data_IF_597065523245
#
_entry.id   IF_597065523245
#
_cell.length_a   1.000
_cell.length_b   1.000
_cell.length_c   1.000
_cell.angle_alpha   90.00
_cell.angle_beta   90.00
_cell.angle_gamma   90.00
#
_symmetry.space_group_name_H-M   'P 1'
#
loop_
_entity.id
_entity.type
_entity.pdbx_description
1 polymer ?
#
# COMPACT_ATOMS: atom_id res chain seq x y z
N UNK A 1 9.58 1.75 -6.19
CA UNK A 1 10.44 2.37 -5.48
C UNK A 1 11.17 2.23 -4.45
N UNK A 2 10.94 1.33 -3.71
CA UNK A 2 11.38 0.11 -2.70
C UNK A 2 12.81 -0.20 -2.96
N UNK A 3 12.83 -1.04 -4.08
CA UNK A 3 14.24 -1.37 -4.62
C UNK A 3 15.48 -0.19 -4.74
N UNK A 4 14.97 1.02 -5.53
CA UNK A 4 15.71 1.94 -5.68
C UNK A 4 17.08 2.17 -4.21
N UNK A 5 15.82 2.15 -3.23
CA UNK A 5 16.94 2.32 -1.53
C UNK A 5 17.44 1.17 -1.11
N UNK A 6 17.29 0.18 -1.53
CA UNK A 6 17.81 -1.44 -1.00
C UNK A 6 19.39 -1.09 -0.11
N UNK A 7 20.54 -0.78 -0.59
CA UNK A 7 21.09 -0.03 -0.57
C UNK A 7 21.42 0.54 1.16
N UNK A 8 20.86 1.76 0.92
CA UNK A 8 20.57 2.91 1.76
C UNK A 8 20.10 2.08 3.34
N UNK A 9 18.67 1.33 3.14
CA UNK A 9 18.04 0.79 3.91
C UNK A 9 18.77 -0.50 4.70
N UNK A 10 19.54 -1.58 3.82
CA UNK A 10 20.64 -2.00 4.84
C UNK A 10 21.95 -1.87 5.10
N UNK A 11 22.28 -0.36 4.55
CA UNK A 11 23.23 0.57 5.20
C UNK A 11 22.80 0.91 6.71
N UNK A 12 21.46 1.07 7.19
CA UNK A 12 20.96 1.52 8.26
C UNK A 12 20.68 0.22 8.97
N UNK A 13 20.61 -0.71 8.84
CA UNK A 13 20.20 -1.89 9.34
C UNK A 13 21.31 -2.36 10.85
N UNK A 14 20.64 -2.90 11.69
CA UNK A 14 19.70 -3.51 11.87
C UNK A 14 18.47 -1.38 12.74
N UNK A 15 17.06 -1.94 12.33
CA UNK A 15 16.06 -0.60 12.64
C UNK A 15 15.74 0.14 11.84
N UNK A 16 16.16 0.18 10.33
CA UNK A 16 15.40 0.64 9.09
C UNK A 16 14.22 0.31 9.03
N UNK A 17 13.38 0.95 8.78
CA UNK A 17 11.52 0.66 8.85
C UNK A 17 11.32 1.14 7.12
N UNK A 18 9.96 0.37 6.50
CA UNK A 18 9.18 0.51 5.12
C UNK A 18 8.18 0.80 5.77
N UNK A 19 7.30 1.92 5.69
CA UNK A 19 5.90 2.04 6.26
C UNK A 19 5.29 2.01 5.01
N UNK A 20 4.80 1.21 4.22
CA UNK A 20 3.54 1.30 3.05
C UNK A 20 2.27 2.05 4.16
N UNK A 21 1.74 3.12 3.86
CA UNK A 21 0.21 3.53 3.57
C UNK A 21 -0.49 3.14 3.12
N UNK A 22 -1.74 1.79 3.15
CA UNK A 22 -2.43 1.65 3.00
C UNK A 22 -3.84 2.25 3.17
N UNK A 23 -5.01 1.74 3.00
CA UNK A 23 -6.51 1.83 3.63
C UNK A 23 -7.81 1.35 4.15
N UNK A 24 -8.32 2.00 4.85
CA UNK A 24 -9.28 0.61 5.41
C UNK A 24 -10.22 0.43 4.27
N UNK A 25 -10.51 0.66 2.95
CA UNK A 25 -10.69 0.30 1.95
C UNK A 25 -10.31 -0.80 1.31
N UNK A 26 -9.04 -0.99 1.19
CA UNK A 26 -8.02 -2.24 0.30
C UNK A 26 -9.11 -3.19 0.39
N UNK A 27 -9.45 -3.99 -1.13
CA UNK A 27 -9.71 -5.09 -1.46
C UNK A 27 -9.47 -5.13 -2.99
N UNK A 28 -10.44 -6.09 -3.49
CA UNK A 28 -10.79 -6.56 -4.79
C UNK A 28 -9.48 -6.26 -6.26
N UNK A 29 -8.45 -6.97 -5.18
CA UNK A 29 -7.12 -7.04 -5.94
C UNK A 29 -7.52 -7.79 -6.88
N UNK A 30 -7.18 -7.87 -8.14
CA UNK A 30 -7.15 -9.36 -9.29
C UNK A 30 -5.84 -8.69 -10.07
N UNK A 31 -5.16 -9.68 -9.26
CA UNK A 31 -3.47 -10.18 -9.50
C UNK A 31 -3.31 -10.54 -10.91
N UNK A 32 -4.52 -10.98 -11.84
CA UNK A 32 -4.01 -11.28 -13.19
C UNK A 32 -4.73 -9.97 -14.00
N UNK A 33 -5.40 -8.91 -13.67
CA UNK A 33 -5.71 -7.55 -14.23
C UNK A 33 -5.61 -6.42 -13.51
N UNK A 34 -4.47 -6.15 -13.29
CA UNK A 34 -4.09 -5.24 -12.49
C UNK A 34 -4.01 -4.04 -12.82
N UNK A 35 -4.07 -3.97 -14.49
CA UNK A 35 -4.37 -2.60 -15.30
C UNK A 35 -5.43 -2.04 -15.89
N UNK A 36 -6.63 -3.20 -15.53
CA UNK A 36 -8.44 -2.95 -16.26
C UNK A 36 -8.12 -3.24 -17.43
N UNK A 37 -7.39 -4.16 -18.04
CA UNK A 37 -7.20 -4.10 -19.16
C UNK A 37 -8.60 -5.27 -20.04
N UNK A 38 -8.72 -5.97 -19.09
CA UNK A 38 -10.09 -7.04 -19.58
C UNK A 38 -11.65 -6.82 -18.84
N UNK A 39 -11.50 -5.24 -18.09
CA UNK A 39 -12.13 -5.06 -16.91
C UNK A 39 -12.59 -3.31 -17.07
N UNK A 40 -14.04 -3.24 -17.06
CA UNK A 40 -13.65 -1.42 -16.90
C UNK A 40 -13.76 -1.00 -15.79
N UNK A 41 -12.96 0.29 -15.88
CA UNK A 41 -12.24 0.91 -15.13
C UNK A 41 -13.48 1.85 -13.94
N UNK A 42 -12.88 1.58 -12.64
CA UNK A 42 -13.72 2.40 -11.81
C UNK A 42 -12.81 3.24 -10.42
N UNK A 43 -12.65 4.16 -10.11
CA UNK A 43 -11.50 4.90 -9.36
C UNK A 43 -12.27 4.57 -8.63
N UNK A 44 -13.24 3.86 -7.45
CA UNK A 44 -12.94 3.10 -6.23
C UNK A 44 -12.12 1.51 -6.69
N UNK A 45 -13.10 0.99 -7.41
CA UNK A 45 -11.99 -0.36 -7.16
C UNK A 45 -10.67 0.05 -8.11
N UNK A 46 -10.05 0.95 -8.68
CA UNK A 46 -8.67 1.23 -8.83
C UNK A 46 -7.83 1.76 -7.82
N UNK A 47 -8.31 2.46 -6.53
CA UNK A 47 -8.17 3.01 -5.36
C UNK A 47 -7.28 1.64 -4.29
N UNK A 48 -9.07 0.71 -4.06
CA UNK A 48 -9.17 -0.15 -3.45
C UNK A 48 -8.15 -1.58 -3.44
N UNK A 49 -8.11 -1.76 -4.85
CA UNK A 49 -7.30 -2.59 -5.55
C UNK A 49 -5.58 -2.05 -5.34
N UNK A 50 -5.28 -0.51 -5.52
CA UNK A 50 -3.69 -0.43 -5.29
C UNK A 50 -4.07 -0.11 -3.96
N UNK A 51 -4.62 0.37 -2.71
CA UNK A 51 -4.49 -0.29 -1.31
C UNK A 51 -4.93 -1.23 -1.06
N UNK A 52 -4.75 -2.28 -1.01
CA UNK A 52 -4.85 -4.31 -1.25
C UNK A 52 -3.64 -4.22 -1.84
N UNK A 53 -2.49 -3.99 -2.70
CA UNK A 53 -1.44 -4.16 -3.53
C UNK A 53 -0.48 -3.92 -2.34
N UNK A 54 -0.80 -2.45 -1.89
CA UNK A 54 0.51 -2.24 -0.44
C UNK A 54 0.33 -3.19 0.60
N UNK A 55 -0.93 -3.49 1.23
CA UNK A 55 -0.77 -4.81 2.27
C UNK A 55 -0.01 -5.69 1.89
N UNK A 56 -0.37 -6.38 0.38
CA UNK A 56 -0.04 -7.93 0.48
C UNK A 56 2.01 -7.26 -0.46
N UNK A 57 2.18 -5.95 -0.64
CA UNK A 57 3.83 -5.89 -0.90
C UNK A 57 3.92 -5.89 0.49
N UNK A 58 3.70 -5.47 1.68
CA UNK A 58 3.91 -5.64 3.16
C UNK A 58 4.68 -6.52 3.55
N UNK A 59 3.83 -7.78 2.94
CA UNK A 59 4.14 -9.32 3.34
C UNK A 59 4.91 -9.45 2.76
N UNK A 60 4.89 -9.40 1.74
CA UNK A 60 6.30 -9.91 0.50
C UNK A 60 7.19 -9.34 0.95
N UNK A 61 7.71 -8.29 0.75
CA UNK A 61 9.09 -7.39 1.63
C UNK A 61 9.12 -7.71 3.11
N UNK A 62 8.42 -7.81 3.91
CA UNK A 62 8.86 -8.42 5.55
C UNK A 62 9.22 -9.44 5.43
N UNK A 63 8.94 -10.41 4.76
CA UNK A 63 9.56 -11.75 4.31
C UNK A 63 11.05 -11.36 3.33
N UNK A 64 11.50 -11.15 2.47
CA UNK A 64 12.25 -10.35 1.96
C UNK A 64 13.04 -10.02 2.50
N UNK A 65 12.95 -8.76 3.40
CA UNK A 65 14.03 -8.14 4.50
C UNK A 65 14.34 -8.55 5.65
N UNK A 66 13.77 -9.58 6.12
CA UNK A 66 13.84 -10.45 7.52
C UNK A 66 15.04 -10.13 7.91
N UNK A 67 16.00 -10.78 7.17
CA UNK A 67 17.43 -11.08 7.16
C UNK A 67 18.24 -10.58 7.43
N UNK A 68 17.87 -9.22 6.91
CA UNK A 68 18.85 -8.01 7.07
C UNK A 68 18.42 -7.59 8.13
N UNK A 69 17.13 -7.23 8.72
CA UNK A 69 16.87 -6.83 10.05
C UNK A 69 16.22 -5.37 9.83
N UNK A 70 15.53 -5.45 9.06
CA UNK A 70 15.11 -4.64 8.33
C UNK A 70 13.20 -4.76 8.49
N UNK A 71 12.21 -4.04 9.18
CA UNK A 71 11.02 -3.78 9.35
C UNK A 71 10.28 -3.25 8.52
N UNK A 72 9.06 -4.23 8.03
CA UNK A 72 8.11 -3.91 6.75
C UNK A 72 6.77 -3.62 6.83
N UNK A 73 5.92 -2.72 7.34
CA UNK A 73 4.73 -2.41 8.16
C UNK A 73 3.20 -1.43 7.08
N UNK A 74 2.76 -2.39 7.33
CA UNK A 74 1.52 -1.80 6.53
C UNK A 74 0.31 -0.90 7.69
N UNK A 75 0.00 0.69 7.25
CA UNK A 75 -0.85 1.40 8.34
C UNK A 75 -2.04 1.78 7.43
N UNK A 76 -2.71 2.05 8.05
CA UNK A 76 -4.03 3.19 7.83
C UNK A 76 -3.96 4.24 8.74
N UNK A 77 -3.88 5.44 8.61
CA UNK A 77 -4.04 6.63 9.29
C UNK A 77 -5.08 7.33 9.72
N UNK A 78 -6.62 6.42 9.47
CA UNK A 78 -8.09 7.06 9.35
C UNK A 78 -8.61 7.36 8.52
N UNK A 79 -9.62 8.32 7.99
CA UNK A 79 -9.93 8.97 7.63
C UNK A 79 -9.51 10.45 7.29
N UNK A 80 -8.76 11.36 6.38
CA UNK A 80 -8.79 12.06 6.31
C UNK A 80 -8.89 13.80 5.82
N UNK A 81 -9.39 14.64 6.08
CA UNK A 81 -9.65 15.23 4.90
C UNK A 81 -8.94 15.95 4.12
N UNK A 82 -8.49 14.95 2.34
CA UNK A 82 -7.51 15.72 1.90
C UNK A 82 -8.31 15.82 0.33
N UNK A 83 -7.90 16.22 -0.43
CA UNK A 83 -8.51 16.21 -1.87
C UNK A 83 -8.75 14.91 -2.00
N UNK A 84 -8.03 14.37 -2.39
CA UNK A 84 -8.62 12.59 -2.76
C UNK A 84 -9.16 12.39 -1.93
N UNK A 85 -9.93 12.04 -0.58
CA UNK A 85 -10.45 11.08 0.07
C UNK A 85 -12.07 11.92 -0.54
N UNK A 86 -12.08 13.52 -0.41
CA UNK A 86 -13.18 14.16 -0.83
C UNK A 86 -13.32 14.16 -2.40
N UNK A 87 -12.78 13.71 -3.18
CA UNK A 87 -12.65 13.12 -4.57
C UNK A 87 -12.99 12.00 -4.64
N UNK A 88 -13.57 10.91 -3.93
CA UNK A 88 -13.81 9.73 -3.82
C UNK A 88 -14.55 9.41 -3.26
N UNK A 89 -15.34 10.33 -2.72
CA UNK A 89 -16.86 10.38 -1.87
C UNK A 89 -16.98 9.89 -0.17
N UNK A 90 -15.21 9.67 -0.12
CA UNK A 90 -14.79 8.98 1.21
C UNK A 90 -14.80 9.87 2.72
N UNK A 91 -15.31 11.21 2.14
CA UNK A 91 -15.17 12.38 3.03
C UNK A 91 -15.98 12.44 4.33
N UNK A 92 -15.60 11.54 5.51
CA UNK A 92 -15.19 11.48 6.81
C UNK A 92 -16.67 10.94 6.87
N UNK A 93 -16.76 9.29 6.83
CA UNK A 93 -17.67 8.41 6.95
C UNK A 93 -16.82 7.35 7.15
N UNK A 94 -16.04 7.39 7.91
CA UNK A 94 -15.70 6.10 8.79
C UNK A 94 -16.77 6.12 10.46
N UNK A 95 -17.82 5.32 10.34
CA UNK A 95 -18.49 5.22 11.90
C UNK A 95 -17.97 3.94 12.65
#
# INVERSE_FOLDING_TARGET
>A
MTNAFEDNLKKAAPGARIVNVASYWAGGLDINDLEFKRRPYTTDDAYRQAKQANRMLTLAYAEKFLPDGITVNACHPGDSNTKLSNSMGFGGHET
#
